data_IF_357878686636
#
_entry.id   IF_357878686636
#
_cell.length_a   1.000
_cell.length_b   1.000
_cell.length_c   1.000
_cell.angle_alpha   90.00
_cell.angle_beta   90.00
_cell.angle_gamma   90.00
#
_symmetry.space_group_name_H-M   'P 1'
#
loop_
_entity.id
_entity.type
_entity.pdbx_description
1 polymer ?
#
# COMPACT_ATOMS: atom_id res chain seq x y z
N UNK A 1 14.62 -59.50 -3.29
CA UNK A 1 13.37 -58.67 -3.37
C UNK A 1 14.09 -57.28 -2.56
N UNK A 2 14.28 -56.47 -3.33
CA UNK A 2 15.20 -55.00 -2.79
C UNK A 2 14.07 -54.20 -3.41
N UNK A 3 13.25 -53.89 -2.21
CA UNK A 3 11.85 -52.98 -2.46
C UNK A 3 12.74 -51.16 -2.78
N UNK A 4 12.18 -51.14 -4.12
CA UNK A 4 12.83 -49.86 -4.59
C UNK A 4 12.64 -48.85 -3.91
N UNK A 5 13.08 -48.19 -2.79
CA UNK A 5 12.62 -47.15 -2.17
C UNK A 5 12.91 -45.60 -3.02
N UNK A 6 13.19 -45.91 -4.30
CA UNK A 6 13.35 -44.33 -4.64
C UNK A 6 12.01 -43.56 -4.88
N UNK A 7 10.99 -44.14 -4.75
CA UNK A 7 9.85 -43.25 -5.03
C UNK A 7 9.61 -42.37 -3.74
N UNK A 8 9.80 -43.09 -2.67
CA UNK A 8 9.60 -42.66 -0.88
C UNK A 8 10.19 -41.48 -0.77
N UNK A 9 11.74 -41.46 -1.12
CA UNK A 9 12.63 -40.62 -0.57
C UNK A 9 11.88 -39.27 -1.44
N UNK A 10 12.01 -38.90 -2.82
CA UNK A 10 11.20 -38.46 -3.69
C UNK A 10 10.46 -37.70 -2.95
N UNK A 11 9.26 -38.17 -2.61
CA UNK A 11 8.22 -37.68 -1.96
C UNK A 11 8.44 -36.98 -0.66
N UNK A 12 9.16 -37.39 0.00
CA UNK A 12 10.01 -36.69 1.36
C UNK A 12 10.81 -35.86 1.30
N UNK A 13 11.82 -35.73 0.21
CA UNK A 13 12.49 -34.39 0.12
C UNK A 13 11.49 -33.36 -1.16
N UNK A 14 10.51 -33.61 -1.57
CA UNK A 14 9.33 -32.96 -2.20
C UNK A 14 8.43 -32.12 -1.17
N UNK A 15 7.74 -32.80 -0.67
CA UNK A 15 6.98 -32.28 0.99
C UNK A 15 7.89 -31.34 1.49
N UNK A 16 9.40 -31.88 2.10
CA UNK A 16 10.07 -30.91 2.58
C UNK A 16 10.62 -29.87 2.13
N UNK A 17 10.99 -29.50 0.87
CA UNK A 17 11.26 -27.88 0.04
C UNK A 17 9.61 -27.33 0.10
N UNK A 18 8.57 -28.65 0.28
CA UNK A 18 7.09 -27.59 0.36
C UNK A 18 7.42 -27.00 1.61
N UNK A 19 7.58 -27.81 2.64
CA UNK A 19 7.24 -27.01 4.38
C UNK A 19 8.26 -26.02 4.44
N UNK A 20 9.47 -26.10 4.06
CA UNK A 20 10.40 -25.13 3.92
C UNK A 20 10.11 -23.76 3.29
N UNK A 21 9.20 -23.65 2.02
CA UNK A 21 8.92 -22.48 1.36
C UNK A 21 7.58 -21.99 1.93
N UNK A 22 7.01 -22.53 2.78
CA UNK A 22 5.65 -22.27 3.14
C UNK A 22 6.32 -21.62 5.00
N UNK A 23 7.33 -22.17 5.36
CA UNK A 23 7.48 -21.60 6.56
C UNK A 23 8.15 -20.07 6.11
N UNK A 24 8.88 -19.87 5.07
CA UNK A 24 9.37 -18.77 4.67
C UNK A 24 8.69 -18.00 4.32
N UNK A 25 7.29 -18.07 3.81
CA UNK A 25 6.43 -17.20 3.12
C UNK A 25 5.06 -16.59 4.51
N UNK A 26 5.57 -18.16 4.78
CA UNK A 26 4.58 -17.38 6.50
C UNK A 26 4.93 -16.52 6.98
N UNK A 27 6.36 -16.43 7.40
CA UNK A 27 7.36 -15.53 7.97
C UNK A 27 7.52 -14.07 7.36
N UNK A 28 7.03 -14.17 5.85
CA UNK A 28 7.61 -12.66 5.31
C UNK A 28 5.97 -12.31 5.30
N UNK A 29 4.80 -13.27 5.01
CA UNK A 29 3.48 -11.94 4.99
C UNK A 29 2.99 -11.74 6.52
N UNK A 30 3.79 -12.68 7.64
CA UNK A 30 3.39 -11.93 9.34
C UNK A 30 4.25 -10.84 9.53
N UNK A 31 5.38 -10.70 8.95
CA UNK A 31 6.27 -9.58 8.79
C UNK A 31 5.29 -7.71 7.82
N UNK A 32 5.00 -8.90 7.02
CA UNK A 32 3.93 -7.59 6.02
C UNK A 32 3.11 -6.88 6.69
N UNK A 33 2.24 -8.16 7.74
CA UNK A 33 0.92 -7.64 8.38
C UNK A 33 1.06 -6.54 8.94
N UNK A 34 2.07 -6.62 9.74
CA UNK A 34 2.38 -5.87 10.96
C UNK A 34 2.59 -4.29 10.16
N UNK A 35 2.72 -4.33 9.18
CA UNK A 35 3.23 -2.76 8.18
C UNK A 35 1.85 -2.28 7.90
N UNK A 36 1.19 -3.53 7.78
CA UNK A 36 -0.73 -2.90 6.84
C UNK A 36 -1.46 -2.26 7.45
N UNK A 37 -2.39 -0.77 7.13
CA UNK A 37 -3.37 -0.20 7.49
C UNK A 37 -4.73 -1.49 7.85
N UNK A 38 -5.01 -1.12 8.97
CA UNK A 38 -6.35 -1.87 9.86
C UNK A 38 -6.92 -2.08 8.85
N UNK A 39 -7.54 -1.57 7.83
CA UNK A 39 -8.50 -1.80 6.43
C UNK A 39 -8.04 -2.97 5.65
N UNK A 40 -6.96 -2.48 5.57
CA UNK A 40 -5.99 -3.73 4.51
C UNK A 40 -5.97 -5.08 4.87
N UNK A 41 -6.27 -5.29 6.23
CA UNK A 41 -5.75 -6.57 6.79
C UNK A 41 -6.77 -7.51 6.59
N UNK A 42 -7.82 -7.31 6.30
CA UNK A 42 -9.11 -8.04 6.12
C UNK A 42 -9.04 -8.75 4.49
N UNK A 43 -8.75 -8.19 3.97
CA UNK A 43 -8.13 -8.64 2.27
C UNK A 43 -6.92 -9.10 2.48
N UNK A 44 -6.14 -8.95 3.40
CA UNK A 44 -4.91 -9.59 3.58
C UNK A 44 -5.20 -11.02 4.17
N UNK A 45 -6.03 -10.97 4.98
CA UNK A 45 -6.34 -12.60 6.08
C UNK A 45 -6.93 -13.52 5.20
N UNK A 46 -7.69 -12.63 4.16
CA UNK A 46 -8.30 -13.75 3.07
C UNK A 46 -7.60 -14.37 1.99
N UNK A 47 -6.43 -13.65 1.83
CA UNK A 47 -5.27 -13.89 0.59
C UNK A 47 -4.64 -15.46 1.92
N UNK A 48 -4.27 -14.93 2.92
CA UNK A 48 -3.71 -15.97 3.75
C UNK A 48 -4.26 -17.23 4.23
N UNK A 49 -6.10 -16.95 4.28
CA UNK A 49 -6.73 -18.27 4.36
C UNK A 49 -6.69 -19.24 3.31
N UNK A 50 -7.10 -18.79 1.59
CA UNK A 50 -6.78 -19.28 0.52
C UNK A 50 -5.41 -20.03 0.18
N UNK A 51 -3.96 -19.59 0.95
CA UNK A 51 -2.56 -20.27 0.81
C UNK A 51 -3.50 -21.40 1.88
N UNK A 52 -3.74 -21.08 3.17
CA UNK A 52 -3.60 -22.25 3.99
C UNK A 52 -4.70 -23.41 3.30
N UNK A 53 -5.76 -23.13 2.62
CA UNK A 53 -6.49 -24.25 1.89
C UNK A 53 -5.96 -24.33 1.11
N UNK A 54 -5.15 -24.04 0.08
CA UNK A 54 -3.98 -24.88 -0.88
C UNK A 54 -3.50 -25.91 -0.03
N UNK A 55 -2.70 -25.56 1.32
CA UNK A 55 -1.63 -26.73 1.80
C UNK A 55 -2.51 -27.38 2.20
N UNK A 56 -3.70 -27.18 2.81
CA UNK A 56 -4.39 -28.80 3.17
C UNK A 56 -5.05 -29.05 1.86
N UNK A 57 -5.04 -28.77 1.16
CA UNK A 57 -5.30 -29.81 0.06
C UNK A 57 -4.33 -30.38 -0.71
N UNK A 58 -3.22 -29.70 -0.73
CA UNK A 58 -1.87 -30.93 -1.01
C UNK A 58 -1.49 -31.72 -0.18
N UNK A 59 -1.64 -31.54 0.78
CA UNK A 59 -1.59 -32.61 1.81
C UNK A 59 -2.39 -33.93 1.90
N UNK A 60 -3.39 -33.69 1.49
CA UNK A 60 -4.82 -34.80 0.94
C UNK A 60 -4.46 -35.24 -0.26
N UNK A 61 -3.68 -34.49 -1.29
CA UNK A 61 -3.46 -35.25 -2.53
C UNK A 61 -2.02 -36.53 -2.62
N UNK A 62 -1.55 -36.36 -1.74
CA UNK A 62 -0.23 -37.36 -1.14
C UNK A 62 -0.91 -38.40 -0.83
N UNK A 63 -2.06 -38.84 -0.40
CA UNK A 63 -2.49 -39.67 0.02
C UNK A 63 -3.06 -40.85 -0.73
N UNK A 64 -3.25 -40.13 -1.74
CA UNK A 64 -4.34 -40.63 -3.27
C UNK A 64 -2.59 -40.52 -4.06
N UNK A 65 -1.58 -40.76 -4.08
CA UNK A 65 -0.36 -41.10 -4.69
C UNK A 65 -0.61 -42.61 -5.44
N UNK A 66 -1.20 -43.58 -4.35
CA UNK A 66 -1.02 -44.74 -4.91
C UNK A 66 -2.39 -45.40 -5.75
N UNK A 67 -3.13 -44.89 -5.55
CA UNK A 67 -4.55 -45.35 -5.76
C UNK A 67 -4.86 -44.88 -7.54
N UNK A 68 -4.68 -43.95 -8.12
CA UNK A 68 -4.70 -43.21 -9.66
C UNK A 68 -4.01 -42.35 -9.84
N UNK A 69 -3.14 -42.73 -11.48
CA UNK A 69 -2.03 -41.80 -11.72
C UNK A 69 -2.86 -40.60 -12.12
N UNK A 70 -3.66 -40.68 -12.56
CA UNK A 70 -4.74 -39.87 -13.60
C UNK A 70 -5.06 -38.42 -12.41
N UNK A 71 -6.01 -39.30 -11.24
CA UNK A 71 -6.19 -38.20 -9.94
C UNK A 71 -5.08 -37.49 -9.78
N UNK A 72 -3.65 -38.46 -9.50
CA UNK A 72 -2.68 -37.29 -9.05
C UNK A 72 -2.16 -36.43 -10.39
N UNK A 73 -1.77 -36.83 -11.73
CA UNK A 73 -1.87 -35.37 -12.46
C UNK A 73 -3.04 -34.61 -12.36
N UNK A 74 -4.15 -34.33 -12.02
CA UNK A 74 -5.15 -33.69 -12.25
C UNK A 74 -4.97 -32.88 -10.85
N UNK A 75 -4.30 -33.71 -9.76
CA UNK A 75 -4.18 -32.32 -8.43
C UNK A 75 -2.50 -31.64 -8.73
N UNK A 76 -1.96 -31.84 -8.84
CA UNK A 76 -0.56 -31.44 -9.70
C UNK A 76 -0.52 -30.11 -10.44
N UNK A 77 -1.71 -30.59 -11.45
CA UNK A 77 -1.90 -29.34 -12.38
C UNK A 77 -2.94 -28.35 -11.41
N UNK A 78 -3.57 -28.73 -10.86
CA UNK A 78 -4.76 -27.60 -9.83
C UNK A 78 -3.14 -26.92 -8.56
N UNK A 79 -2.40 -28.28 -8.79
CA UNK A 79 -1.33 -27.48 -7.35
C UNK A 79 -1.02 -26.24 -8.36
N UNK A 80 -0.26 -26.41 -9.58
CA UNK A 80 0.49 -25.03 -10.19
C UNK A 80 -0.26 -23.68 -10.32
N UNK A 81 -1.70 -24.30 -10.28
CA UNK A 81 -2.61 -22.94 -11.05
C UNK A 81 -3.15 -22.09 -9.91
N UNK A 82 -3.06 -23.18 -8.54
CA UNK A 82 -3.32 -22.37 -7.14
C UNK A 82 -2.58 -21.13 -7.14
N UNK A 83 -1.18 -20.76 -7.22
CA UNK A 83 -0.60 -19.62 -7.15
C UNK A 83 -1.35 -18.40 -8.27
N UNK A 84 -2.30 -18.85 -8.74
CA UNK A 84 -2.72 -17.72 -10.59
C UNK A 84 -3.74 -17.22 -9.66
N UNK A 85 -4.26 -17.89 -8.77
CA UNK A 85 -5.20 -17.14 -8.26
C UNK A 85 -5.48 -16.15 -7.58
N UNK A 86 -4.42 -16.19 -6.65
CA UNK A 86 -3.87 -14.45 -5.34
C UNK A 86 -3.09 -13.91 -6.77
N UNK A 87 -2.37 -14.11 -7.08
CA UNK A 87 -1.55 -13.04 -8.28
C UNK A 87 -2.75 -12.06 -9.31
N UNK A 88 -3.61 -13.37 -9.76
CA UNK A 88 -4.79 -12.38 -10.65
C UNK A 88 -5.75 -11.53 -9.58
N UNK A 89 -5.74 -11.85 -8.42
CA UNK A 89 -6.93 -11.04 -7.67
C UNK A 89 -5.82 -9.87 -6.99
N UNK A 90 -4.42 -9.89 -7.38
CA UNK A 90 -3.83 -8.59 -6.70
C UNK A 90 -3.81 -7.91 -8.06
N UNK A 91 -3.63 -8.38 -8.92
CA UNK A 91 -3.98 -7.66 -10.64
C UNK A 91 -5.11 -7.01 -11.34
N UNK A 92 -6.42 -8.13 -10.19
CA UNK A 92 -7.45 -7.10 -10.56
C UNK A 92 -7.68 -6.23 -9.92
N UNK A 93 -6.79 -6.28 -8.48
CA UNK A 93 -6.89 -4.93 -7.53
C UNK A 93 -5.50 -4.17 -8.02
N UNK A 94 -5.18 -4.47 -9.21
CA UNK A 94 -3.77 -3.18 -9.06
C UNK A 94 -3.86 -1.97 -8.87
N UNK A 95 -5.15 -1.28 -9.49
CA UNK A 95 -5.77 0.25 -9.53
C UNK A 95 -5.95 0.59 -8.47
N UNK A 96 -6.41 -0.34 -7.45
CA UNK A 96 -6.66 0.00 -5.61
C UNK A 96 -5.53 -0.10 -5.07
N UNK A 97 -4.22 -1.28 -5.46
CA UNK A 97 -3.52 -1.53 -4.33
C UNK A 97 -2.11 -0.86 -5.05
N UNK A 98 -2.06 -0.50 -5.95
CA UNK A 98 -1.06 0.06 -7.42
C UNK A 98 -2.02 1.47 -7.87
N UNK A 99 -2.37 2.16 -7.23
CA UNK A 99 -2.20 3.70 -7.04
C UNK A 99 -0.85 3.75 -7.12
N UNK A 100 -0.40 4.92 -8.36
CA UNK A 100 1.48 4.93 -7.72
C UNK A 100 1.47 5.41 -6.83
N UNK A 101 2.80 5.04 -6.05
CA UNK A 101 2.78 5.40 -4.59
C UNK A 101 3.44 7.43 -5.24
N UNK A 102 3.33 7.56 -6.54
CA UNK A 102 2.61 9.31 -6.81
C UNK A 102 1.57 10.15 -6.44
N UNK A 103 0.59 9.35 -5.89
CA UNK A 103 -0.75 9.78 -5.14
C UNK A 103 -0.98 9.68 -3.42
N UNK A 104 0.18 8.95 -2.67
CA UNK A 104 0.04 9.47 -1.38
C UNK A 104 0.66 10.44 -1.60
N UNK A 105 0.24 11.52 -1.33
CA UNK A 105 0.34 13.36 -0.95
C UNK A 105 0.03 13.09 0.60
N UNK A 106 0.94 12.48 1.68
CA UNK A 106 0.42 12.80 2.92
C UNK A 106 0.75 14.03 3.38
N UNK A 107 1.35 15.34 2.50
CA UNK A 107 0.90 16.51 2.54
C UNK A 107 -0.31 17.52 1.97
N UNK A 108 -0.69 16.64 1.00
CA UNK A 108 -2.20 16.98 0.58
C UNK A 108 -3.62 16.83 1.33
N UNK A 109 -3.30 15.89 1.80
CA UNK A 109 -4.66 15.61 3.25
C UNK A 109 -4.42 16.31 5.01
N UNK A 110 -3.00 16.61 4.68
CA UNK A 110 -2.07 17.42 5.90
C UNK A 110 -2.78 18.86 5.53
N UNK A 111 -1.93 19.51 4.28
CA UNK A 111 -2.83 21.23 4.07
C UNK A 111 -4.46 21.24 4.20
N UNK A 112 -4.92 20.15 2.81
CA UNK A 112 -6.76 20.57 3.06
C UNK A 112 -7.11 20.27 4.25
N UNK A 113 -6.82 19.34 5.46
CA UNK A 113 -7.13 19.71 6.96
C UNK A 113 -6.59 21.00 7.63
N UNK A 114 -5.26 21.22 7.38
CA UNK A 114 -4.54 22.92 7.92
C UNK A 114 -5.56 23.82 7.68
N UNK A 115 -6.13 23.92 6.39
CA UNK A 115 -6.80 24.52 5.19
C UNK A 115 -8.54 25.10 6.36
N UNK A 116 -8.98 23.97 6.20
CA UNK A 116 -9.92 23.55 6.74
C UNK A 116 -10.53 23.92 8.08
N UNK A 117 -9.10 23.15 8.91
CA UNK A 117 -8.88 24.11 10.56
C UNK A 117 -8.76 25.32 10.62
N UNK A 118 -8.22 26.06 9.58
CA UNK A 118 -8.50 27.44 9.96
C UNK A 118 -9.11 28.03 9.34
N UNK A 119 -10.26 27.33 8.26
CA UNK A 119 -11.01 28.35 7.95
C UNK A 119 -10.57 29.50 6.89
N UNK A 120 -9.26 28.56 6.25
CA UNK A 120 -8.75 29.25 5.08
C UNK A 120 -9.68 29.58 3.99
N UNK A 121 -9.64 30.34 3.43
CA UNK A 121 -10.24 30.57 1.76
C UNK A 121 -9.68 30.23 0.42
N UNK A 122 -10.49 30.25 -0.33
CA UNK A 122 -9.70 29.66 -1.67
C UNK A 122 -8.63 30.96 -1.91
N UNK A 123 -9.00 32.05 -1.85
CA UNK A 123 -7.82 33.32 -1.72
C UNK A 123 -6.96 33.59 -1.10
N UNK A 124 -7.27 32.90 0.56
CA UNK A 124 -6.13 32.95 0.99
C UNK A 124 -5.02 31.71 0.84
N UNK A 125 -5.64 30.32 0.22
CA UNK A 125 -5.05 29.75 -0.38
C UNK A 125 -4.06 29.34 -1.59
N UNK A 126 -4.07 30.49 -2.34
CA UNK A 126 -3.97 31.10 -3.70
C UNK A 126 -2.13 32.15 -3.12
N UNK A 127 -2.47 32.66 -2.40
CA UNK A 127 -1.48 33.90 -1.36
C UNK A 127 -0.40 32.89 -0.73
N UNK A 128 -0.88 31.65 0.02
CA UNK A 128 -0.35 31.01 0.66
C UNK A 128 0.58 30.20 -0.57
N UNK A 129 0.12 29.37 -1.50
CA UNK A 129 0.92 28.77 -2.10
C UNK A 129 1.81 29.57 -3.10
N UNK A 130 1.68 30.77 -3.11
CA UNK A 130 2.83 32.13 -3.68
C UNK A 130 3.92 32.78 -2.48
N UNK A 131 3.58 32.09 -1.53
CA UNK A 131 4.65 32.26 -0.35
C UNK A 131 5.66 31.30 -0.31
N UNK A 132 4.86 30.07 -0.18
CA UNK A 132 5.41 28.54 -0.12
C UNK A 132 6.73 28.62 -1.30
N UNK A 133 6.27 29.11 -2.47
CA UNK A 133 7.01 29.36 -3.39
C UNK A 133 8.33 30.49 -3.42
N UNK A 134 8.08 30.82 -2.27
CA UNK A 134 9.58 31.86 -2.18
C UNK A 134 9.10 33.35 -2.62
N UNK A 135 7.76 33.80 -3.16
CA UNK A 135 7.60 34.72 -3.85
C UNK A 135 7.56 35.82 -2.62
N UNK A 136 8.12 37.16 -3.60
CA UNK A 136 7.94 38.49 -2.44
C UNK A 136 6.06 38.71 -2.86
N UNK A 137 5.93 39.71 -1.26
CA UNK A 137 4.44 40.44 -1.63
C UNK A 137 4.50 41.56 -2.71
N UNK A 138 5.64 42.02 -3.45
CA UNK A 138 5.27 42.27 -5.17
C UNK A 138 5.20 41.33 -6.00
N UNK A 139 5.82 40.21 -5.79
CA UNK A 139 5.83 39.38 -7.10
C UNK A 139 4.74 38.32 -7.07
N UNK A 140 4.14 38.20 -5.41
CA UNK A 140 2.30 37.79 -5.21
C UNK A 140 1.68 38.85 -6.41
N UNK A 141 1.32 39.59 -5.58
CA UNK A 141 0.69 41.13 -6.22
C UNK A 141 0.53 41.12 -7.88
N UNK A 142 1.78 40.86 -8.59
CA UNK A 142 1.79 40.93 -9.90
C UNK A 142 1.28 39.01 -10.31
N UNK A 143 1.48 37.71 -9.79
CA UNK A 143 1.38 37.07 -10.34
C UNK A 143 -0.18 36.82 -10.11
N UNK A 144 -1.08 37.60 -8.66
CA UNK A 144 -2.83 37.11 -8.41
C UNK A 144 -2.88 38.39 -9.01
N UNK A 145 -2.48 39.47 -9.93
CA UNK A 145 -3.32 40.57 -10.27
C UNK A 145 -4.20 41.35 -9.43
N UNK A 146 -3.28 41.54 -8.50
CA UNK A 146 -3.77 42.40 -7.08
C UNK A 146 -2.74 43.07 -7.02
N UNK A 147 -3.40 44.12 -5.76
CA UNK A 147 -2.44 45.38 -5.44
C UNK A 147 -1.59 44.21 -4.09
N UNK A 148 -0.52 45.83 -4.12
CA UNK A 148 0.66 44.97 -2.93
C UNK A 148 -0.09 45.09 -1.53
N UNK A 149 -1.30 46.12 -1.75
CA UNK A 149 -2.00 46.26 -0.33
C UNK A 149 -2.89 44.90 0.06
N UNK A 150 -3.41 44.67 -0.95
CA UNK A 150 -4.44 43.42 -1.20
C UNK A 150 -3.48 42.64 -0.14
N UNK A 151 -2.01 41.93 -0.97
CA UNK A 151 -1.41 40.81 -0.54
C UNK A 151 -1.17 40.89 0.99
N UNK A 152 -0.64 42.14 1.48
CA UNK A 152 -0.56 42.41 2.83
C UNK A 152 -1.60 42.30 3.63
N UNK A 153 -2.91 42.45 3.35
CA UNK A 153 -4.16 42.55 3.97
C UNK A 153 -4.11 40.44 4.29
N UNK A 154 -4.41 40.08 2.84
CA UNK A 154 -4.38 38.51 2.50
C UNK A 154 -3.86 37.93 3.69
N UNK A 155 -2.51 38.12 3.83
CA UNK A 155 -1.26 37.75 4.63
C UNK A 155 -1.28 37.84 5.97
N UNK A 156 -2.15 39.14 6.59
CA UNK A 156 -2.53 39.57 7.74
C UNK A 156 -3.38 38.65 8.01
N UNK A 157 -4.33 38.63 7.39
CA UNK A 157 -5.40 37.32 7.79
C UNK A 157 -5.35 36.21 8.09
N UNK A 158 -4.50 35.69 7.02
CA UNK A 158 -3.52 34.21 7.03
C UNK A 158 -3.20 33.88 8.62
N UNK A 159 -1.98 35.05 8.95
CA UNK A 159 -0.96 34.94 9.95
C UNK A 159 -2.18 34.82 11.14
N UNK A 160 -3.15 36.06 11.42
CA UNK A 160 -4.03 35.95 12.28
C UNK A 160 -4.64 34.95 12.63
N UNK A 161 -5.56 34.57 11.73
CA UNK A 161 -6.44 32.93 10.82
C UNK A 161 -5.08 31.46 11.59
N UNK A 162 -3.95 31.84 11.67
CA UNK A 162 -3.46 30.28 12.05
C UNK A 162 -2.84 30.61 13.57
N UNK A 163 -2.48 31.59 14.04
CA UNK A 163 -1.96 32.29 15.44
C UNK A 163 -0.21 32.51 15.01
N UNK A 164 -0.18 32.89 13.70
CA UNK A 164 1.41 33.02 13.61
C UNK A 164 2.30 34.24 13.60
N UNK A 165 3.14 35.04 13.21
CA UNK A 165 3.73 36.06 12.52
C UNK A 165 4.82 36.16 12.29
N UNK A 166 5.42 35.15 11.80
CA UNK A 166 6.64 34.73 10.89
C UNK A 166 6.04 33.98 9.48
N UNK A 167 6.72 34.59 8.50
CA UNK A 167 6.34 34.31 6.94
C UNK A 167 7.34 32.73 6.87
N UNK A 168 8.71 32.08 7.63
CA UNK A 168 8.85 30.83 7.80
C UNK A 168 8.04 29.83 9.05
N UNK A 169 7.61 30.39 9.35
CA UNK A 169 6.71 29.61 10.21
C UNK A 169 6.12 28.72 9.41
N UNK A 170 4.77 29.94 8.73
CA UNK A 170 3.82 29.70 7.72
C UNK A 170 4.25 28.39 6.71
N UNK A 171 5.30 28.62 6.30
CA UNK A 171 6.45 27.69 5.29
C UNK A 171 6.16 26.42 5.74
N UNK A 172 7.27 26.77 7.19
CA UNK A 172 7.19 24.98 7.71
C UNK A 172 6.09 24.63 8.46
N UNK A 173 4.86 25.40 8.28
CA UNK A 173 3.61 24.52 8.95
C UNK A 173 2.81 23.70 7.94
N UNK A 174 3.18 24.58 6.61
CA UNK A 174 2.84 23.94 5.37
C UNK A 174 3.31 23.02 4.55
N UNK A 175 4.82 22.92 4.40
CA UNK A 175 5.65 21.96 4.13
C UNK A 175 6.29 20.59 4.66
N UNK A 176 6.24 21.37 6.20
CA UNK A 176 6.74 20.21 7.13
C UNK A 176 5.71 19.05 7.69
#
# INVERSE_FOLDING_TARGET
LTVQKGPFYLIILITGIEWMYMLFFTGMVLRHMSKVPLEKRKKMAQFTLFLILGLLLRAGSLTFYEVNPWILAILVLLYFMSPLIPLGYMRLQSDKIFEPIAADRPNTDKKEHLFQKYQITPREQEVIEQICLGKTNQQIANTLFISLQTVKDHTHRIYTKIGINSRLKLVQLING
#
